data_IF_636913330051
#
_entry.id   IF_636913330051
#
_cell.length_a   1.000
_cell.length_b   1.000
_cell.length_c   1.000
_cell.angle_alpha   90.00
_cell.angle_beta   90.00
_cell.angle_gamma   90.00
#
_symmetry.space_group_name_H-M   'P 1'
#
loop_
_entity.id
_entity.type
_entity.pdbx_description
1 polymer ?
#
# COMPACT_ATOMS: atom_id res chain seq x y z
N UNK A 1 -8.59 -13.56 3.13
CA UNK A 1 -7.95 -14.20 3.85
C UNK A 1 -6.56 -13.44 4.07
N UNK A 2 -6.54 -12.50 4.88
CA UNK A 2 -5.21 -12.41 5.56
C UNK A 2 -4.60 -13.37 5.81
N UNK A 3 -3.36 -14.26 5.25
CA UNK A 3 -2.62 -15.56 5.45
C UNK A 3 -1.51 -15.22 6.28
N UNK A 4 -0.88 -15.40 7.38
CA UNK A 4 0.31 -15.70 7.67
C UNK A 4 0.52 -17.09 7.67
N UNK A 5 1.64 -17.22 6.12
CA UNK A 5 1.99 -18.13 6.28
C UNK A 5 4.06 -17.80 6.58
N UNK A 6 3.82 -17.01 7.23
CA UNK A 6 5.33 -16.50 8.15
C UNK A 6 6.23 -17.75 8.34
N UNK A 7 6.42 -18.93 8.10
CA UNK A 7 7.33 -20.05 8.83
C UNK A 7 7.17 -21.03 7.55
N UNK A 8 6.61 -20.83 6.52
CA UNK A 8 6.31 -21.83 5.53
C UNK A 8 7.12 -21.58 4.13
N UNK A 9 7.74 -20.85 4.04
CA UNK A 9 7.95 -20.16 2.68
C UNK A 9 9.83 -20.44 3.59
N UNK A 10 10.76 -20.84 2.72
CA UNK A 10 11.88 -21.71 3.07
C UNK A 10 13.05 -20.11 3.21
N UNK A 11 13.45 -20.35 4.34
CA UNK A 11 14.25 -18.92 5.17
C UNK A 11 15.44 -18.98 3.95
N UNK A 12 15.41 -19.40 2.89
CA UNK A 12 16.53 -19.55 1.96
C UNK A 12 15.97 -18.56 0.47
N UNK A 13 15.08 -18.27 0.19
CA UNK A 13 15.03 -17.52 -0.98
C UNK A 13 14.72 -15.77 -0.58
N UNK A 14 15.13 -15.43 -0.10
CA UNK A 14 14.49 -13.73 0.43
C UNK A 14 15.27 -13.05 0.61
N UNK A 15 16.18 -11.96 -0.25
CA UNK A 15 16.72 -10.86 -0.39
C UNK A 15 16.23 -10.02 0.30
N UNK A 16 14.41 -10.54 0.22
CA UNK A 16 13.61 -9.10 1.14
C UNK A 16 13.43 -9.11 2.39
N UNK A 17 14.18 -9.84 3.04
CA UNK A 17 14.20 -9.91 4.52
C UNK A 17 15.51 -9.79 5.16
N UNK A 18 15.64 -8.33 5.57
CA UNK A 18 16.88 -8.23 6.12
C UNK A 18 17.10 -8.70 7.99
N UNK A 19 18.20 -9.41 7.99
CA UNK A 19 19.09 -9.30 9.10
C UNK A 19 19.09 -7.93 10.25
N UNK A 20 17.99 -8.30 11.30
CA UNK A 20 18.41 -7.45 11.86
C UNK A 20 18.23 -7.69 13.47
N UNK A 21 18.82 -7.14 14.52
CA UNK A 21 18.42 -7.27 16.22
C UNK A 21 16.75 -8.32 15.90
N UNK A 22 17.20 -9.78 16.71
CA UNK A 22 15.44 -10.48 16.46
C UNK A 22 15.38 -10.89 15.23
N UNK A 23 16.10 -11.18 14.48
CA UNK A 23 15.69 -11.68 13.46
C UNK A 23 15.28 -11.61 11.74
N UNK A 24 15.57 -12.06 11.02
CA UNK A 24 15.41 -11.70 9.15
C UNK A 24 13.85 -10.99 9.45
N UNK A 25 13.47 -9.48 9.18
CA UNK A 25 12.15 -9.07 8.84
C UNK A 25 12.06 -8.15 7.51
N UNK A 26 10.71 -8.42 7.21
CA UNK A 26 10.23 -7.63 5.89
C UNK A 26 9.93 -5.98 6.38
N UNK A 27 11.63 -5.34 6.01
CA UNK A 27 11.77 -4.00 6.63
C UNK A 27 10.97 -3.31 5.90
N UNK A 28 10.81 -3.38 4.60
CA UNK A 28 10.35 -2.55 3.30
C UNK A 28 8.70 -2.13 3.65
N UNK A 29 8.07 -2.87 4.13
CA UNK A 29 6.26 -3.20 4.76
C UNK A 29 6.76 -2.27 5.70
N UNK A 30 7.58 -2.28 6.88
CA UNK A 30 7.62 -1.79 8.19
C UNK A 30 7.24 -0.35 8.14
N UNK A 31 6.64 -0.27 9.41
CA UNK A 31 6.24 1.43 9.50
C UNK A 31 7.55 2.08 10.16
N UNK A 32 8.18 3.06 10.38
CA UNK A 32 9.14 3.93 10.54
C UNK A 32 9.14 3.76 12.21
N UNK A 33 8.80 3.67 12.93
CA UNK A 33 8.52 3.19 14.07
C UNK A 33 8.89 2.04 14.66
N UNK A 34 8.26 0.82 13.63
CA UNK A 34 8.41 -0.81 13.81
C UNK A 34 9.70 -1.07 13.19
N UNK A 35 10.53 -0.04 12.31
CA UNK A 35 11.96 -0.31 12.16
C UNK A 35 12.78 0.09 13.64
N UNK A 36 12.88 1.31 14.23
CA UNK A 36 13.30 2.42 14.84
C UNK A 36 13.33 1.27 16.23
N UNK A 37 11.94 1.07 16.65
CA UNK A 37 12.04 0.32 18.20
C UNK A 37 11.03 -0.37 18.52
N UNK A 38 11.12 -1.10 17.35
CA UNK A 38 10.18 -2.90 17.27
C UNK A 38 8.36 -2.41 17.81
N UNK A 39 7.82 -1.25 17.65
CA UNK A 39 6.42 -0.95 17.81
C UNK A 39 5.63 -1.42 17.24
N UNK A 40 4.85 -2.66 17.33
CA UNK A 40 3.92 -3.20 16.36
C UNK A 40 2.32 -2.45 16.99
N UNK A 41 1.68 -2.14 15.92
CA UNK A 41 0.33 -1.70 16.78
C UNK A 41 -0.42 -1.57 15.54
N UNK A 42 -1.67 -1.83 15.70
CA UNK A 42 -2.45 -1.59 14.26
C UNK A 42 -2.64 -0.02 13.47
N UNK A 43 -1.82 0.29 13.90
CA UNK A 43 -1.51 1.84 13.43
C UNK A 43 0.01 1.31 12.61
N UNK A 44 1.04 0.96 12.84
CA UNK A 44 1.88 0.55 11.75
C UNK A 44 1.89 -0.59 10.94
N UNK A 45 0.46 -1.70 11.05
CA UNK A 45 -0.08 -2.15 10.16
C UNK A 45 -0.86 -1.76 9.49
N UNK A 46 -1.68 0.12 9.60
CA UNK A 46 -2.00 0.52 8.44
C UNK A 46 -0.98 1.51 7.48
N UNK A 47 0.16 1.60 7.99
CA UNK A 47 1.49 1.85 6.78
C UNK A 47 1.38 0.52 6.17
N UNK A 48 1.50 -0.75 6.62
CA UNK A 48 1.96 -1.83 5.80
C UNK A 48 0.92 -1.91 5.04
N UNK A 49 -0.43 -1.73 5.18
CA UNK A 49 -1.55 -1.94 4.45
C UNK A 49 -1.10 -1.00 2.85
N UNK A 50 -0.58 0.37 3.42
CA UNK A 50 -0.51 1.40 2.35
C UNK A 50 0.62 0.56 0.97
N UNK A 51 1.57 -0.06 1.91
CA UNK A 51 2.82 -0.71 1.37
C UNK A 51 2.03 -1.65 0.22
N UNK A 52 1.01 -2.31 0.79
CA UNK A 52 0.37 -3.34 0.16
C UNK A 52 -0.49 -3.16 -0.64
N UNK A 53 -0.74 -1.77 -0.78
CA UNK A 53 -1.80 -0.97 -1.69
C UNK A 53 -0.98 -1.09 -2.98
N UNK A 54 0.23 -0.24 -2.49
CA UNK A 54 1.04 0.18 -3.69
C UNK A 54 1.84 -1.14 -4.53
N UNK A 55 1.82 -2.15 -3.81
CA UNK A 55 2.52 -3.24 -4.53
C UNK A 55 1.04 -3.93 -5.53
N UNK A 56 0.38 -3.65 -5.13
CA UNK A 56 -1.31 -4.00 -6.22
C UNK A 56 -0.80 -3.18 -7.27
N UNK A 57 -0.97 -2.15 -7.27
CA UNK A 57 -1.13 -0.63 -7.85
C UNK A 57 0.02 -1.06 -9.23
N UNK A 58 1.29 -1.66 -8.64
CA UNK A 58 2.42 -1.68 -8.99
C UNK A 58 2.53 -3.32 -9.97
N UNK A 59 1.73 -3.88 -10.14
CA UNK A 59 1.54 -5.71 -9.57
C UNK A 59 2.46 -6.42 -9.47
N UNK A 60 3.34 -5.93 -8.57
CA UNK A 60 4.05 -6.69 -7.92
C UNK A 60 5.59 -6.28 -7.70
N UNK A 61 5.59 -4.86 -7.91
CA UNK A 61 7.25 -3.87 -7.56
C UNK A 61 7.54 -4.70 -6.54
N UNK A 62 8.63 -4.26 -5.72
CA UNK A 62 9.34 -4.14 -4.65
C UNK A 62 9.21 -3.14 -4.31
N UNK A 63 8.88 -3.08 -2.78
CA UNK A 63 8.80 -1.38 -2.58
C UNK A 63 10.18 -0.82 -2.38
N UNK A 64 10.61 0.42 -2.41
CA UNK A 64 11.94 1.08 -2.34
C UNK A 64 12.97 0.70 -3.24
N UNK A 65 12.59 -0.01 -4.40
CA UNK A 65 13.54 -0.18 -5.20
C UNK A 65 14.70 0.14 -5.57
N UNK A 66 15.97 -0.08 -5.29
CA UNK A 66 17.03 0.51 -5.54
C UNK A 66 17.93 1.08 -3.97
N UNK A 67 17.33 1.30 -3.11
CA UNK A 67 17.63 0.93 -1.73
C UNK A 67 18.29 0.05 -1.32
N UNK A 68 19.64 0.32 -0.52
CA UNK A 68 20.38 -1.17 0.28
C UNK A 68 19.96 -1.50 1.20
N UNK A 69 19.67 -0.64 2.24
CA UNK A 69 19.18 -1.42 3.33
C UNK A 69 18.02 -0.81 3.72
N UNK A 70 17.15 -1.40 4.94
CA UNK A 70 15.93 -0.59 5.43
C UNK A 70 16.45 0.23 6.63
N UNK A 71 17.74 0.60 6.63
CA UNK A 71 18.06 1.75 7.51
C UNK A 71 18.02 2.69 6.79
N UNK A 72 18.25 2.59 5.41
CA UNK A 72 18.25 4.23 4.35
C UNK A 72 16.66 4.27 4.01
N UNK A 73 16.33 3.14 3.76
CA UNK A 73 14.79 3.42 3.75
C UNK A 73 14.41 4.32 4.69
N UNK A 74 14.70 3.94 6.01
CA UNK A 74 13.80 4.73 6.88
C UNK A 74 14.69 6.08 7.05
N UNK A 75 15.51 6.51 6.60
CA UNK A 75 16.23 8.08 6.65
C UNK A 75 15.75 8.52 5.57
N UNK A 76 15.03 7.81 4.61
CA UNK A 76 14.19 8.50 3.35
C UNK A 76 12.87 8.79 3.78
N UNK A 77 12.55 7.93 4.66
CA UNK A 77 11.42 8.17 5.06
C UNK A 77 11.15 8.90 6.03
N UNK A 78 11.81 9.62 6.93
CA UNK A 78 12.12 10.52 7.69
C UNK A 78 12.46 11.83 6.97
N UNK A 79 13.24 11.89 5.64
CA UNK A 79 12.96 13.03 5.06
C UNK A 79 12.02 13.51 3.96
N UNK A 80 10.57 12.41 4.64
CA UNK A 80 9.31 13.07 3.94
C UNK A 80 9.27 12.09 2.52
N UNK A 81 10.22 11.29 2.07
CA UNK A 81 10.19 10.66 0.74
C UNK A 81 8.72 9.00 1.29
N UNK A 82 8.11 9.04 0.05
CA UNK A 82 7.05 8.34 0.23
C UNK A 82 6.93 7.38 -1.38
N UNK A 83 6.73 6.12 -1.58
CA UNK A 83 6.71 5.75 -2.93
C UNK A 83 5.94 6.72 -3.77
N UNK A 84 6.49 6.50 -4.93
CA UNK A 84 5.63 7.74 -5.85
C UNK A 84 4.34 6.80 -6.38
N UNK A 85 3.35 7.64 -6.72
CA UNK A 85 2.14 6.97 -7.57
C UNK A 85 2.24 6.01 -8.95
N UNK A 86 2.31 5.29 -8.55
CA UNK A 86 2.11 4.04 -9.67
C UNK A 86 1.38 4.52 -11.38
N UNK A 87 1.89 3.91 -12.04
CA UNK A 87 1.42 4.55 -13.51
C UNK A 87 0.11 3.93 -13.50
N UNK A 88 -0.87 4.77 -14.31
CA UNK A 88 -2.45 4.44 -14.19
C UNK A 88 -3.46 3.94 -12.81
N UNK A 89 -2.46 4.50 -11.85
CA UNK A 89 -2.99 4.40 -10.37
C UNK A 89 -4.20 5.57 -10.33
N UNK A 90 -5.36 5.54 -9.91
CA UNK A 90 -6.22 6.30 -9.49
C UNK A 90 -5.88 7.23 -8.41
N UNK A 91 -6.24 8.62 -8.31
CA UNK A 91 -5.79 9.42 -7.78
C UNK A 91 -6.60 9.70 -6.07
N UNK A 92 -7.36 9.21 -6.02
CA UNK A 92 -8.11 8.75 -5.19
C UNK A 92 -7.60 7.50 -3.62
N UNK A 93 -7.15 6.46 -4.77
CA UNK A 93 -6.37 5.51 -4.35
C UNK A 93 -4.96 5.86 -3.80
N UNK A 94 -4.47 6.32 -4.74
CA UNK A 94 -2.75 6.98 -4.34
C UNK A 94 -3.04 7.77 -2.98
N UNK A 95 -4.43 8.95 -2.56
CA UNK A 95 -4.58 9.53 -2.01
C UNK A 95 -4.74 9.05 -0.53
N UNK A 96 -5.72 8.10 -0.25
CA UNK A 96 -5.62 6.86 0.60
C UNK A 96 -4.23 6.24 0.99
N UNK A 97 -2.96 5.86 0.38
CA UNK A 97 -1.89 5.90 -0.11
C UNK A 97 -1.20 6.62 1.36
N UNK A 98 -1.09 7.62 0.27
CA UNK A 98 -0.33 8.81 0.95
C UNK A 98 -1.12 9.40 3.08
N UNK A 99 -2.29 8.93 3.24
CA UNK A 99 -3.03 8.67 4.25
C UNK A 99 -2.38 7.64 5.58
N UNK A 100 -2.47 6.15 4.27
CA UNK A 100 -1.48 5.44 5.31
C UNK A 100 -0.10 5.26 6.19
N UNK A 101 0.78 6.60 5.26
CA UNK A 101 1.84 6.92 5.36
C UNK A 101 2.54 8.22 5.98
N UNK A 102 1.74 8.76 6.74
CA UNK A 102 1.63 9.40 7.95
C UNK A 102 2.57 9.35 8.73
N UNK A 103 3.89 10.26 8.90
CA UNK A 103 4.27 10.50 9.86
C UNK A 103 4.33 9.83 11.23
N UNK A 104 3.37 10.47 11.78
CA UNK A 104 2.64 10.52 13.09
C UNK A 104 1.76 9.49 12.69
N UNK A 105 1.61 8.24 13.66
CA UNK A 105 0.74 7.11 13.97
C UNK A 105 -0.42 7.44 13.98
N UNK A 106 -0.88 8.23 14.74
CA UNK A 106 -1.64 9.27 15.32
C UNK A 106 -2.71 9.53 14.10
N UNK A 107 -2.09 10.36 13.37
CA UNK A 107 -2.58 10.93 12.19
C UNK A 107 -3.25 9.58 10.94
N UNK A 108 -2.80 8.85 11.01
CA UNK A 108 -2.98 7.79 9.90
C UNK A 108 -4.67 7.48 10.05
N UNK A 109 -5.16 6.81 9.15
CA UNK A 109 -6.77 6.10 9.30
C UNK A 109 -6.94 5.44 10.41
N UNK A 110 -7.75 4.89 10.84
CA UNK A 110 -8.36 3.39 11.51
C UNK A 110 -8.19 2.56 10.12
N UNK A 111 -8.31 1.21 10.64
CA UNK A 111 -8.80 0.32 9.32
C UNK A 111 -10.19 -0.07 8.97
N UNK A 112 -11.03 0.72 10.25
CA UNK A 112 -12.29 1.19 9.68
C UNK A 112 -12.85 1.63 8.70
N UNK A 113 -12.41 2.89 9.20
CA UNK A 113 -12.00 4.29 8.11
C UNK A 113 -11.78 3.96 6.72
N UNK A 114 -10.54 3.12 6.90
CA UNK A 114 -10.03 2.88 5.64
C UNK A 114 -11.26 1.74 4.77
N UNK A 115 -11.67 0.86 5.35
CA UNK A 115 -12.79 0.19 4.81
C UNK A 115 -13.74 0.71 4.12
N UNK A 116 -14.35 1.74 5.15
CA UNK A 116 -15.27 2.96 4.31
C UNK A 116 -15.39 3.71 3.25
N UNK A 117 -13.58 3.77 3.10
CA UNK A 117 -12.91 4.81 2.20
C UNK A 117 -13.17 3.78 0.69
N UNK A 118 -12.75 2.68 1.37
CA UNK A 118 -12.72 1.55 -0.22
C UNK A 118 -14.19 0.99 -0.68
N UNK A 119 -15.05 0.96 0.10
CA UNK A 119 -16.32 0.92 -0.33
C UNK A 119 -16.95 2.12 -0.77
N UNK A 120 -16.78 3.08 -0.85
CA UNK A 120 -16.93 4.21 -1.64
C UNK A 120 -16.66 4.47 -2.92
N UNK A 121 -15.16 4.07 -3.01
CA UNK A 121 -14.07 3.98 -4.17
C UNK A 121 -15.07 2.63 -5.07
N UNK A 122 -15.01 1.79 -4.65
CA UNK A 122 -16.00 0.17 -4.98
C UNK A 122 -17.44 1.01 -5.35
N UNK A 123 -18.31 1.64 -4.96
CA UNK A 123 -19.12 2.19 -5.06
C UNK A 123 -19.46 3.03 -6.65
N UNK A 124 -18.19 3.94 -6.44
CA UNK A 124 -18.15 4.69 -7.50
C UNK A 124 -17.70 4.27 -8.76
N UNK A 125 -16.93 2.71 -8.77
CA UNK A 125 -16.31 2.34 -10.07
C UNK A 125 -17.55 2.00 -10.33
N UNK A 126 -18.39 0.96 -9.82
CA UNK A 126 -19.67 0.51 -10.19
C UNK A 126 -20.41 1.36 -11.24
N UNK A 127 -20.74 2.78 -10.48
CA UNK A 127 -21.65 3.91 -11.16
C UNK A 127 -21.48 4.23 -12.74
N UNK A 128 -19.76 4.55 -12.49
CA UNK A 128 -18.59 4.74 -13.80
C UNK A 128 -19.14 4.19 -14.56
N UNK A 129 -18.72 2.70 -14.47
CA UNK A 129 -18.89 1.49 -15.29
C UNK A 129 -20.57 1.53 -15.61
N UNK A 130 -21.18 1.47 -14.98
CA UNK A 130 -22.44 1.58 -15.71
C UNK A 130 -23.08 2.48 -16.76
N UNK A 131 -22.22 4.17 -16.17
CA UNK A 131 -22.66 5.21 -16.80
C UNK A 131 -21.82 5.04 -18.39
N UNK A 132 -20.92 4.49 -18.43
CA UNK A 132 -20.06 4.38 -19.59
C UNK A 132 -20.36 3.38 -20.39
N UNK A 133 -21.11 2.75 -19.79
CA UNK A 133 -22.44 1.58 -20.54
C UNK A 133 -22.91 2.28 -21.25
N UNK A 134 -24.01 2.82 -20.70
CA UNK A 134 -25.50 3.80 -21.10
C UNK A 134 -24.85 4.25 -22.09
N UNK A 135 -23.86 5.29 -21.97
CA UNK A 135 -23.24 6.45 -23.09
C UNK A 135 -22.75 5.53 -24.38
N UNK A 136 -22.04 4.59 -24.56
CA UNK A 136 -21.72 3.99 -24.91
C UNK A 136 -22.91 3.28 -25.85
N UNK A 137 -24.05 2.46 -25.19
CA UNK A 137 -25.58 1.99 -26.03
C UNK A 137 -26.14 3.09 -26.77
N UNK A 138 -25.67 4.71 -26.62
CA UNK A 138 -26.66 5.30 -26.99
C UNK A 138 -26.12 6.09 -27.91
N UNK A 139 -24.78 6.10 -28.37
CA UNK A 139 -23.42 6.06 -29.43
C UNK A 139 -23.91 4.98 -30.84
N UNK A 140 -24.60 4.00 -30.63
CA UNK A 140 -25.29 3.33 -31.42
C UNK A 140 -26.18 3.84 -32.23
N UNK A 141 -27.32 4.19 -31.48
CA UNK A 141 -28.62 4.58 -32.06
C UNK A 141 -28.91 5.68 -32.61
N UNK A 142 -27.39 6.53 -32.89
CA UNK A 142 -27.60 7.73 -33.71
C UNK A 142 -26.68 7.53 -34.96
N UNK A 143 -26.63 6.43 -35.36
CA UNK A 143 -25.31 6.41 -36.41
C UNK A 143 -26.50 5.71 -37.70
N UNK A 144 -27.57 6.10 -37.68
CA UNK A 144 -28.49 6.18 -38.78
C UNK A 144 -28.34 7.05 -40.00
#
# INVERSE_FOLDING_TARGET
MVSDFGLSRDIYESELYEDVKGGKRPVRWMAPESIEDYTCTSKSDVWSYGVTLWEIETAGTVPYAGVDSGMDILNEIKKGYRLEQPNDCDDDVYALMLDTWRANPLDRPSFFELDERVEQMLAGISVSYFGSLIINTNRWSLAD
#
